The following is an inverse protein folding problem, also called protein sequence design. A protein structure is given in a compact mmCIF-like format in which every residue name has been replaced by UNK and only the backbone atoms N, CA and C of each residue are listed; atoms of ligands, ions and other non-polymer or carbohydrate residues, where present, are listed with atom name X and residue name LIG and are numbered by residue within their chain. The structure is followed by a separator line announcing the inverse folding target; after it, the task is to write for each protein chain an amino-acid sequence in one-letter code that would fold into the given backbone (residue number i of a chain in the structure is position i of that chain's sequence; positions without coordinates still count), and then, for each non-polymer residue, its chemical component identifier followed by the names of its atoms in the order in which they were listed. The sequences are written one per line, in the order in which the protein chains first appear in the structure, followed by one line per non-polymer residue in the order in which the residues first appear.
data_IF_238651114357
#
_entry.id   IF_238651114357
#
_cell.length_a   1.000
_cell.length_b   1.000
_cell.length_c   1.000
_cell.angle_alpha   90.00
_cell.angle_beta   90.00
_cell.angle_gamma   90.00
#
_symmetry.space_group_name_H-M   'P 1'
#
loop_
_entity.id
_entity.type
_entity.pdbx_description
1 polymer ?
#
# COMPACT_ATOMS: atom_id res chain seq x y z
N UNK A 1 -28.46 18.77 23.71
CA UNK A 1 -28.19 19.27 22.45
C UNK A 1 -27.28 18.36 21.68
N UNK A 2 -28.06 17.69 20.58
CA UNK A 2 -26.84 16.27 20.32
C UNK A 2 -25.53 16.75 19.30
N UNK A 3 -24.20 16.86 19.74
CA UNK A 3 -23.12 16.98 18.83
C UNK A 3 -23.25 15.51 17.51
N UNK A 4 -23.70 15.75 16.81
CA UNK A 4 -24.04 14.67 15.63
C UNK A 4 -22.82 14.81 14.62
N UNK A 5 -21.77 14.00 15.88
CA UNK A 5 -20.28 13.51 14.34
C UNK A 5 -20.17 12.48 13.72
N UNK A 6 -19.90 13.04 12.49
CA UNK A 6 -19.97 11.75 10.65
C UNK A 6 -19.11 10.40 11.47
N UNK A 7 -18.28 10.95 12.46
CA UNK A 7 -17.62 9.56 13.55
C UNK A 7 -18.94 8.69 14.09
N UNK A 8 -19.98 8.70 14.29
CA UNK A 8 -20.57 7.53 14.73
C UNK A 8 -21.44 6.71 12.99
N UNK A 9 -20.93 7.01 12.06
CA UNK A 9 -20.95 6.83 10.94
C UNK A 9 -19.81 5.77 10.18
N UNK A 10 -18.62 5.55 10.79
CA UNK A 10 -17.60 4.40 9.96
C UNK A 10 -16.68 4.54 11.35
N UNK A 11 -16.65 2.85 11.59
CA UNK A 11 -15.88 2.34 12.40
C UNK A 11 -14.43 2.34 11.81
N UNK A 12 -13.48 3.05 12.24
CA UNK A 12 -11.71 2.53 12.10
C UNK A 12 -11.26 1.52 12.80
N UNK A 13 -11.23 0.32 12.46
CA UNK A 13 -10.76 -0.66 13.03
C UNK A 13 -9.31 -0.64 12.66
N UNK A 14 -8.81 -0.55 14.09
CA UNK A 14 -7.14 -0.77 14.14
C UNK A 14 -7.02 -2.03 14.40
N UNK A 15 -6.73 -2.99 14.44
CA UNK A 15 -5.95 -4.44 14.91
C UNK A 15 -4.58 -3.98 14.85
N UNK A 16 -4.58 -3.74 16.24
CA UNK A 16 -2.67 -4.00 16.59
C UNK A 16 -3.19 -4.95 17.80
N UNK A 17 -3.17 -6.24 17.76
CA UNK A 17 -2.74 -6.36 19.24
C UNK A 17 -1.71 -6.01 19.67
N UNK A 18 -2.47 -5.39 20.53
CA UNK A 18 -0.56 -4.89 21.81
C UNK A 18 -1.20 -6.31 23.08
N UNK A 19 -0.20 -6.82 22.97
CA UNK A 19 0.35 -7.81 23.89
C UNK A 19 -1.01 -7.83 25.37
N UNK A 20 -2.04 -8.01 25.33
CA UNK A 20 -3.08 -7.77 26.32
C UNK A 20 -3.87 -9.29 26.38
N UNK A 21 -3.25 -10.24 26.93
CA UNK A 21 -3.68 -11.32 26.58
C UNK A 21 -5.26 -11.46 27.54
N UNK A 22 -5.93 -11.63 26.21
CA UNK A 22 -7.21 -12.47 26.96
C UNK A 22 -7.15 -13.64 26.06
N UNK A 23 -7.23 -14.76 27.11
CA UNK A 23 -7.11 -16.03 26.85
C UNK A 23 -8.49 -16.97 26.53
N UNK A 24 -8.34 -17.29 24.74
CA UNK A 24 -8.88 -18.14 24.16
C UNK A 24 -8.27 -18.41 23.30
N UNK A 25 -7.32 -20.18 24.22
CA UNK A 25 -6.39 -20.90 22.92
C UNK A 25 -6.99 -21.48 21.79
N UNK A 26 -6.62 -21.43 20.82
CA UNK A 26 -6.10 -21.63 19.74
C UNK A 26 -5.76 -21.44 18.52
N UNK A 27 -4.86 -21.09 17.46
CA UNK A 27 -4.35 -21.07 16.12
C UNK A 27 -3.66 -19.55 16.07
N UNK A 28 -2.55 -19.26 16.64
CA UNK A 28 -1.71 -19.76 16.06
C UNK A 28 -0.54 -19.45 14.65
N UNK A 29 0.53 -18.80 14.55
CA UNK A 29 0.93 -18.44 13.33
C UNK A 29 1.62 -18.88 12.36
N UNK A 30 1.37 -20.11 12.19
CA UNK A 30 1.45 -21.38 11.07
C UNK A 30 0.41 -21.41 10.00
N UNK A 31 -0.41 -21.03 10.43
CA UNK A 31 -1.65 -20.81 9.78
C UNK A 31 -1.82 -19.87 9.01
N UNK A 32 -1.56 -18.49 9.75
CA UNK A 32 -0.93 -17.34 8.15
C UNK A 32 -0.39 -17.55 7.17
N UNK A 33 0.63 -18.00 7.75
CA UNK A 33 2.12 -18.77 6.59
C UNK A 33 1.87 -19.71 5.20
N UNK A 34 0.81 -20.69 6.05
CA UNK A 34 0.49 -20.94 5.26
C UNK A 34 -0.75 -20.85 4.57
N UNK A 35 -1.45 -20.22 4.93
CA UNK A 35 -2.72 -19.09 3.80
C UNK A 35 -2.07 -18.52 3.16
N UNK A 36 -1.26 -17.81 2.89
CA UNK A 36 -0.35 -17.10 2.41
C UNK A 36 0.24 -17.99 0.86
N UNK A 37 0.81 -18.58 1.65
CA UNK A 37 1.75 -19.57 0.39
C UNK A 37 0.66 -20.32 -0.10
N UNK A 38 -0.73 -20.49 -0.01
CA UNK A 38 -1.93 -21.28 -0.56
C UNK A 38 -2.51 -20.22 -1.58
N UNK A 39 -2.26 -18.78 -1.47
CA UNK A 39 -3.38 -18.03 -1.81
C UNK A 39 -2.35 -16.99 -3.29
N UNK A 40 -1.36 -17.12 -2.38
CA UNK A 40 -0.34 -16.66 -3.12
C UNK A 40 0.58 -17.69 -4.76
N UNK A 41 0.68 -17.02 -5.30
CA UNK A 41 1.52 -17.70 -6.55
C UNK A 41 2.83 -17.27 -6.71
N UNK A 42 3.39 -16.72 -5.32
CA UNK A 42 4.45 -16.35 -4.96
C UNK A 42 5.87 -17.25 -4.81
N UNK A 43 6.82 -17.28 -4.94
CA UNK A 43 7.81 -18.61 -4.64
C UNK A 43 8.90 -18.44 -3.64
N UNK A 44 8.36 -16.82 -3.07
CA UNK A 44 9.04 -16.43 -1.36
C UNK A 44 8.29 -15.22 -1.22
N UNK A 45 7.93 -15.04 0.00
CA UNK A 45 7.20 -13.81 0.78
C UNK A 45 8.22 -12.84 1.05
N UNK A 46 7.66 -11.30 0.91
CA UNK A 46 8.63 -10.26 1.65
C UNK A 46 8.92 -10.82 3.12
N UNK A 47 10.25 -10.14 3.25
CA UNK A 47 11.21 -10.69 5.17
C UNK A 47 10.07 -10.09 5.93
N UNK A 48 9.46 -9.20 5.98
CA UNK A 48 8.63 -9.01 6.47
C UNK A 48 7.31 -8.75 6.26
N UNK A 49 6.04 -9.74 6.44
CA UNK A 49 5.06 -9.30 6.35
C UNK A 49 4.15 -9.20 8.08
N UNK A 50 3.17 -8.25 8.06
CA UNK A 50 2.20 -8.04 8.60
C UNK A 50 1.18 -8.39 8.42
N UNK A 51 0.41 -9.93 8.36
CA UNK A 51 -0.86 -10.15 8.03
C UNK A 51 -1.97 -9.90 8.56
N UNK A 52 -1.69 -9.66 9.97
CA UNK A 52 -2.91 -9.11 11.08
C UNK A 52 -3.35 -7.44 10.80
N UNK A 53 -2.56 -7.23 10.02
CA UNK A 53 -2.37 -5.09 9.73
C UNK A 53 -3.65 -4.49 8.93
N UNK A 54 -4.57 -4.38 9.07
CA UNK A 54 -5.62 -4.28 8.47
C UNK A 54 -6.18 -2.55 8.61
N UNK A 55 -6.21 -1.74 7.70
CA UNK A 55 -7.21 -0.29 8.16
C UNK A 55 -8.08 -0.39 7.11
N UNK A 56 -9.49 -0.21 7.47
CA UNK A 56 -10.35 -0.19 7.41
C UNK A 56 -11.41 0.89 7.95
N UNK A 57 -12.08 1.42 6.73
CA UNK A 57 -13.35 2.48 6.36
C UNK A 57 -14.35 1.38 6.21
N UNK A 58 -14.71 1.91 7.01
CA UNK A 58 -16.52 0.99 7.03
C UNK A 58 -17.75 1.43 7.40
N UNK A 59 -18.32 1.87 6.51
CA UNK A 59 -19.73 2.49 6.88
C UNK A 59 -21.01 1.57 8.15
N UNK A 60 -21.22 2.66 9.15
CA UNK A 60 -21.46 2.36 10.28
C UNK A 60 -22.98 1.30 10.13
N UNK A 61 -23.97 2.37 9.24
CA UNK A 61 -25.53 1.29 9.15
C UNK A 61 -25.28 0.57 8.12
N UNK A 62 -24.05 0.33 7.08
CA UNK A 62 -23.83 -0.34 5.76
C UNK A 62 -22.70 -0.76 6.08
N UNK A 63 -22.54 -1.77 6.59
CA UNK A 63 -21.31 -2.73 7.35
C UNK A 63 -20.80 -3.20 5.77
N UNK A 64 -21.61 -3.69 4.91
CA UNK A 64 -21.47 -4.14 3.32
C UNK A 64 -20.10 -3.25 2.59
N UNK A 65 -20.64 -2.04 2.89
CA UNK A 65 -19.79 -1.28 2.33
C UNK A 65 -18.45 -0.44 2.75
N UNK A 66 -17.47 -0.93 2.30
CA UNK A 66 -16.16 -1.23 3.21
C UNK A 66 -14.90 -1.30 2.42
N UNK A 67 -14.35 0.05 2.57
CA UNK A 67 -12.64 -0.28 1.78
C UNK A 67 -11.81 -0.46 2.88
N UNK A 68 -10.71 -1.56 2.46
CA UNK A 68 -9.37 -1.88 3.34
C UNK A 68 -8.44 -1.81 2.63
N UNK A 69 -7.43 -2.12 3.83
CA UNK A 69 -6.07 -2.42 2.74
C UNK A 69 -5.49 -3.56 3.84
N UNK A 70 -4.84 -4.52 3.07
CA UNK A 70 -4.41 -5.66 3.81
C UNK A 70 -2.86 -6.24 2.98
N UNK A 71 -2.03 -6.79 3.78
CA UNK A 71 -0.90 -7.27 2.97
C UNK A 71 -0.71 -8.45 1.97
N UNK A 72 -2.04 -9.19 2.30
CA UNK A 72 -2.60 -10.28 1.08
C UNK A 72 -3.37 -9.95 -0.05
N UNK A 73 -4.31 -9.04 0.00
CA UNK A 73 -4.78 -8.48 -1.29
C UNK A 73 -3.52 -7.85 -1.59
N UNK A 74 -2.94 -7.04 -1.38
CA UNK A 74 -1.66 -5.93 -2.44
C UNK A 74 -0.52 -7.23 -3.12
N UNK A 75 -0.10 -8.51 -2.08
CA UNK A 75 0.35 -8.95 -2.38
C UNK A 75 0.11 -10.06 -4.12
N UNK A 76 -1.24 -10.37 -3.85
CA UNK A 76 -2.29 -11.30 -4.94
C UNK A 76 -2.36 -10.21 -6.31
N UNK A 77 -1.65 -8.93 -6.71
CA UNK A 77 -1.51 -8.09 -7.44
C UNK A 77 -0.03 -8.03 -7.76
N UNK A 78 0.86 -8.97 -7.00
CA UNK A 78 2.45 -8.73 -7.69
C UNK A 78 2.63 -9.80 -8.67
N UNK A 79 3.18 -9.53 -9.30
CA UNK A 79 3.61 -10.34 -10.69
C UNK A 79 4.20 -11.41 -10.48
N UNK A 80 3.20 -12.75 -10.70
CA UNK A 80 3.93 -13.88 -10.40
C UNK A 80 4.73 -14.37 -11.41
N UNK A 81 4.68 -14.24 -12.41
CA UNK A 81 4.95 -14.89 -13.71
C UNK A 81 6.59 -13.81 -14.81
N UNK A 82 6.21 -12.58 -14.63
CA UNK A 82 6.83 -12.03 -15.51
C UNK A 82 8.17 -11.40 -14.55
N UNK A 83 9.50 -11.36 -15.07
CA UNK A 83 10.77 -10.81 -14.29
C UNK A 83 10.30 -9.01 -14.55
N UNK A 84 10.69 -7.97 -13.46
CA UNK A 84 10.57 -6.55 -13.62
C UNK A 84 11.17 -5.73 -14.58
N UNK A 85 11.13 -5.28 -15.01
CA UNK A 85 11.77 -4.81 -16.38
C UNK A 85 13.37 -4.01 -16.04
N UNK A 86 13.44 -3.90 -14.80
CA UNK A 86 14.80 -3.53 -14.13
C UNK A 86 15.73 -5.03 -14.44
N UNK A 87 16.55 -4.68 -15.10
CA UNK A 87 17.61 -5.11 -15.84
C UNK A 87 18.92 -4.75 -14.56
N UNK A 88 18.92 -6.09 -13.50
CA UNK A 88 20.28 -5.44 -12.64
C UNK A 88 21.38 -6.60 -13.13
N UNK A 89 22.79 -6.56 -13.26
CA UNK A 89 23.27 -7.67 -12.69
C UNK A 89 23.73 -8.34 -11.00
N UNK A 90 23.21 -7.66 -10.26
CA UNK A 90 22.92 -8.14 -9.00
C UNK A 90 21.52 -8.84 -9.13
N UNK A 91 20.37 -8.74 -10.01
CA UNK A 91 19.36 -9.81 -10.30
C UNK A 91 20.02 -11.24 -10.52
N UNK A 92 21.34 -11.67 -10.86
CA UNK A 92 21.80 -13.18 -10.87
C UNK A 92 22.44 -13.35 -9.28
N UNK A 93 23.01 -12.26 -8.66
CA UNK A 93 23.32 -12.73 -7.55
C UNK A 93 22.12 -13.13 -6.54
N UNK A 94 21.44 -11.68 -6.35
CA UNK A 94 20.11 -12.24 -5.47
C UNK A 94 19.38 -13.25 -6.26
N UNK A 95 19.41 -14.07 -6.98
CA UNK A 95 18.56 -15.06 -7.50
C UNK A 95 19.45 -16.09 -7.13
N UNK A 96 20.83 -16.36 -7.04
CA UNK A 96 22.03 -17.04 -6.80
C UNK A 96 21.91 -16.71 -5.35
N UNK A 97 21.96 -16.20 -4.39
CA UNK A 97 21.79 -15.89 -2.80
C UNK A 97 20.19 -16.69 -2.23
N UNK A 98 19.16 -16.61 -2.93
CA UNK A 98 18.01 -17.36 -2.60
C UNK A 98 18.11 -18.83 -3.76
N UNK A 99 18.56 -18.95 -4.01
CA UNK A 99 18.62 -20.19 -4.62
C UNK A 99 19.81 -21.60 -4.23
N UNK A 100 20.48 -21.14 -3.57
CA UNK A 100 21.30 -22.04 -2.51
C UNK A 100 22.48 -22.56 -3.58
N UNK A 101 22.56 -22.01 -4.29
CA UNK A 101 23.76 -23.33 -5.21
C UNK A 101 23.21 -24.18 -6.24
N UNK A 102 22.00 -24.28 -6.55
CA UNK A 102 21.22 -25.27 -7.63
C UNK A 102 22.10 -24.58 -9.02
N UNK A 103 21.77 -25.31 -10.01
CA UNK A 103 22.15 -24.46 -11.61
C UNK A 103 21.05 -24.23 -12.18
N UNK A 104 21.67 -22.77 -13.10
CA UNK A 104 21.03 -22.04 -13.58
C UNK A 104 19.77 -22.05 -14.65
N UNK A 105 19.97 -23.09 -14.64
CA UNK A 105 18.93 -24.23 -16.04
C UNK A 105 17.79 -24.41 -15.69
N UNK A 106 16.80 -24.26 -14.62
CA UNK A 106 15.42 -24.82 -14.47
C UNK A 106 14.35 -23.23 -14.03
N UNK A 107 14.31 -22.75 -15.44
CA UNK A 107 12.99 -21.95 -15.89
C UNK A 107 12.86 -21.03 -14.59
N UNK A 108 14.25 -20.33 -14.02
CA UNK A 108 14.38 -19.95 -12.51
C UNK A 108 13.46 -18.51 -12.56
N UNK A 109 11.90 -18.74 -11.56
CA UNK A 109 11.79 -18.18 -11.23
C UNK A 109 11.62 -16.27 -11.49
N UNK A 110 10.62 -16.40 -12.93
CA UNK A 110 10.10 -15.07 -13.86
C UNK A 110 9.33 -14.58 -12.68
N UNK A 111 9.48 -14.14 -11.63
CA UNK A 111 8.36 -13.14 -11.03
C UNK A 111 9.65 -11.75 -10.70
N UNK A 112 7.67 -11.12 -9.82
CA UNK A 112 8.57 -9.65 -9.64
C UNK A 112 8.89 -9.70 -8.05
N UNK A 113 10.50 -9.76 -7.89
CA UNK A 113 11.28 -10.03 -6.61
C UNK A 113 11.34 -8.55 -5.79
N UNK A 114 10.72 -7.32 -6.59
CA UNK A 114 10.25 -6.22 -5.75
C UNK A 114 9.57 -5.77 -5.03
N UNK A 115 8.04 -6.86 -5.46
CA UNK A 115 6.88 -7.00 -4.79
C UNK A 115 6.59 -5.95 -5.34
N UNK A 116 6.69 -5.08 -6.52
CA UNK A 116 5.76 -3.87 -7.02
C UNK A 116 4.38 -4.54 -7.23
N UNK A 117 3.22 -3.97 -6.78
CA UNK A 117 2.02 -3.63 -6.41
C UNK A 117 1.54 -2.59 -7.16
N UNK A 118 0.18 -2.56 -7.68
CA UNK A 118 -0.37 -1.57 -8.19
C UNK A 118 -2.15 -1.60 -7.37
N UNK A 119 -1.76 -1.63 -6.18
CA UNK A 119 -2.92 -2.40 -5.20
C UNK A 119 -3.94 -1.03 -5.29
N UNK A 120 -4.76 -0.75 -5.02
CA UNK A 120 -5.73 0.31 -4.68
C UNK A 120 -6.83 0.86 -3.94
N UNK A 121 -6.21 -0.73 -3.25
CA UNK A 121 -7.23 -0.99 -1.57
C UNK A 121 -8.53 -1.76 -2.59
N UNK A 122 -8.71 -2.85 -1.15
CA UNK A 122 -9.60 -3.54 -1.81
C UNK A 122 -11.39 -2.84 -1.06
N UNK A 123 -12.47 -3.07 -2.41
CA UNK A 123 -13.33 -2.20 -1.98
C UNK A 123 -14.75 -3.20 -2.71
N UNK A 124 -15.29 -2.89 -1.56
CA UNK A 124 -17.09 -3.30 -1.61
C UNK A 124 -18.09 -2.68 -1.20
N UNK A 125 -18.92 -2.65 -1.83
CA UNK A 125 -20.48 -2.29 -1.72
C UNK A 125 -20.44 -0.58 -2.48
N UNK A 126 -19.22 -0.17 -2.83
CA UNK A 126 -19.04 1.24 -4.00
C UNK A 126 -19.36 1.01 -4.94
N UNK A 127 -20.09 1.80 -5.64
CA UNK A 127 -20.24 1.92 -7.01
C UNK A 127 -18.59 2.75 -7.58
N UNK A 128 -18.11 2.93 -8.45
CA UNK A 128 -16.95 2.85 -9.11
C UNK A 128 -16.81 3.27 -10.69
N UNK A 129 -16.79 4.79 -10.45
CA UNK A 129 -16.57 5.33 -11.84
C UNK A 129 -15.73 6.27 -12.17
N UNK A 130 -14.91 6.40 -13.28
CA UNK A 130 -13.63 7.09 -13.90
C UNK A 130 -14.13 8.58 -13.86
N UNK A 131 -13.12 9.24 -12.88
CA UNK A 131 -13.40 10.93 -12.79
C UNK A 131 -11.97 11.63 -13.35
N UNK A 132 -13.01 13.00 -13.67
CA UNK A 132 -11.66 14.02 -14.40
C UNK A 132 -11.49 14.89 -12.62
N UNK A 133 -12.43 14.47 -11.57
CA UNK A 133 -12.49 15.75 -10.02
C UNK A 133 -10.74 14.80 -9.63
N UNK A 134 -10.01 16.20 -9.05
CA UNK A 134 -8.41 15.90 -8.36
C UNK A 134 -8.79 16.16 -6.74
N UNK A 135 -7.97 15.33 -6.18
CA UNK A 135 -8.21 15.70 -4.87
C UNK A 135 -7.37 17.04 -4.27
N UNK A 136 -8.28 17.84 -3.44
CA UNK A 136 -7.54 19.92 -3.70
C UNK A 136 -6.66 19.21 -2.63
N UNK A 137 -5.24 19.33 -3.22
CA UNK A 137 -4.04 19.46 -1.92
C UNK A 137 -4.32 20.82 -1.49
N UNK A 138 -5.09 22.01 -1.38
CA UNK A 138 -4.80 23.10 -0.64
C UNK A 138 -5.70 23.18 0.32
N UNK A 139 -6.38 22.20 0.08
CA UNK A 139 -7.65 21.85 1.04
C UNK A 139 -6.65 21.22 2.51
N UNK A 140 -5.72 20.24 1.89
CA UNK A 140 -5.12 19.68 2.81
C UNK A 140 -3.89 20.02 3.46
N UNK A 141 -3.71 20.50 3.03
CA UNK A 141 -2.24 21.73 4.03
C UNK A 141 -2.93 22.99 4.61
N UNK A 142 -4.00 23.09 4.95
CA UNK A 142 -4.37 23.75 5.88
C UNK A 142 -4.44 23.08 7.51
N UNK A 143 -3.69 23.95 8.45
CA UNK A 143 -3.62 23.30 9.97
C UNK A 143 -5.05 23.22 10.23
N UNK A 144 -5.55 21.86 10.37
CA UNK A 144 -7.38 21.41 10.75
C UNK A 144 -6.69 20.24 11.83
N UNK A 145 -7.37 20.93 12.94
CA UNK A 145 -6.54 19.57 13.83
C UNK A 145 -7.07 18.08 13.83
N UNK A 146 -6.72 17.11 13.42
CA UNK A 146 -6.37 15.97 13.28
C UNK A 146 -7.02 15.05 14.42
N UNK A 147 -8.18 15.02 14.43
CA UNK A 147 -8.92 13.88 15.30
C UNK A 147 -8.60 12.54 15.70
N UNK A 148 -8.34 11.90 14.04
CA UNK A 148 -7.55 10.71 14.15
C UNK A 148 -6.13 10.29 13.31
N UNK A 149 -5.46 9.74 13.71
CA UNK A 149 -4.38 9.39 12.95
C UNK A 149 -3.71 8.11 13.14
N UNK A 150 -3.55 7.31 12.48
CA UNK A 150 -2.99 5.54 12.43
C UNK A 150 -2.48 5.56 10.98
N UNK A 151 -1.06 4.96 11.35
CA UNK A 151 0.08 4.33 10.57
C UNK A 151 0.26 3.23 10.42
N UNK A 152 0.27 1.97 9.40
CA UNK A 152 -0.02 0.79 9.37
C UNK A 152 1.08 0.50 8.30
N UNK A 153 2.46 -0.61 8.79
CA UNK A 153 3.15 -0.90 7.69
C UNK A 153 2.11 -2.59 7.41
N UNK A 154 2.15 -2.85 5.88
CA UNK A 154 1.00 -3.81 5.20
C UNK A 154 2.52 -5.06 4.94
N UNK A 155 3.90 -4.92 4.61
CA UNK A 155 4.84 -5.29 4.19
C UNK A 155 6.00 -4.99 3.79
N UNK A 156 7.45 -5.31 4.40
CA UNK A 156 8.57 -4.70 3.70
C UNK A 156 9.85 -5.89 3.80
N UNK A 157 10.49 -5.63 2.98
CA UNK A 157 11.77 -6.39 2.18
C UNK A 157 12.55 -5.79 2.06
N UNK A 158 14.43 -5.97 2.76
CA UNK A 158 15.51 -5.61 2.74
C UNK A 158 16.05 -5.65 1.05
N UNK A 159 15.51 -6.71 0.40
CA UNK A 159 16.06 -6.98 -1.21
C UNK A 159 17.45 -7.53 -0.82
N UNK A 160 17.22 -8.07 -0.13
CA UNK A 160 18.57 -8.75 0.66
C UNK A 160 20.01 -7.25 0.32
N UNK A 161 19.48 -6.65 1.23
CA UNK A 161 20.59 -5.68 1.53
C UNK A 161 20.77 -4.70 0.08
N UNK A 162 20.02 -5.01 -0.99
CA UNK A 162 20.40 -4.18 -2.43
C UNK A 162 19.05 -3.15 -2.64
N UNK A 163 18.29 -2.74 -1.45
CA UNK A 163 17.27 -1.95 -1.58
C UNK A 163 16.03 -1.83 -0.25
N UNK A 164 15.00 -1.57 -0.66
CA UNK A 164 13.83 -1.74 -0.11
C UNK A 164 12.61 -1.51 -0.71
N UNK A 165 11.39 -2.58 -0.53
CA UNK A 165 10.40 -2.58 -0.66
C UNK A 165 9.37 -2.40 0.51
N UNK A 166 9.23 -1.65 0.75
CA UNK A 166 7.72 -0.83 1.81
C UNK A 166 6.50 -0.66 0.84
N UNK A 167 5.61 -1.22 1.65
CA UNK A 167 4.18 -0.79 2.08
C UNK A 167 3.50 -0.58 3.29
N UNK A 168 2.76 1.10 2.97
CA UNK A 168 2.50 1.05 4.29
C UNK A 168 0.97 2.22 3.95
N UNK A 169 0.30 2.20 5.22
CA UNK A 169 -0.96 2.85 4.72
C UNK A 169 -1.17 3.65 6.34
N UNK A 170 -1.53 5.39 5.67
CA UNK A 170 -1.47 6.14 6.64
C UNK A 170 -3.11 6.55 6.47
N UNK A 171 -3.75 7.17 7.56
CA UNK A 171 -5.15 8.12 7.58
C UNK A 171 -4.99 9.14 8.84
N UNK A 172 -5.38 10.28 7.99
CA UNK A 172 -5.83 11.65 9.14
C UNK A 172 -7.19 11.72 8.80
N UNK A 173 -7.75 12.23 9.99
CA UNK A 173 -9.13 12.34 10.17
C UNK A 173 -9.31 13.51 10.75
N UNK A 174 -9.82 14.88 10.05
CA UNK A 174 -10.08 16.07 10.39
C UNK A 174 -11.68 16.23 10.70
N UNK A 175 -11.88 17.67 11.26
CA UNK A 175 -13.56 17.83 11.32
C UNK A 175 -14.67 17.89 10.09
N UNK A 176 -13.73 18.16 9.01
CA UNK A 176 -14.60 18.43 7.85
C UNK A 176 -14.20 17.25 6.39
N UNK A 177 -13.47 16.41 6.96
CA UNK A 177 -13.12 15.37 5.58
C UNK A 177 -11.57 14.50 6.18
N UNK A 178 -11.56 13.08 5.81
CA UNK A 178 -10.32 12.54 5.93
C UNK A 178 -9.19 12.37 4.58
N UNK A 179 -8.16 12.04 5.64
CA UNK A 179 -7.21 11.66 4.06
C UNK A 179 -6.29 10.42 4.11
N UNK A 180 -6.28 9.54 3.25
CA UNK A 180 -5.74 8.46 3.45
C UNK A 180 -4.38 8.08 2.36
N UNK A 181 -3.52 7.94 2.50
CA UNK A 181 -2.25 7.36 1.44
C UNK A 181 -1.97 6.29 1.74
N UNK A 182 -2.13 4.60 1.13
CA UNK A 182 -1.50 3.88 0.50
C UNK A 182 -0.27 4.39 -0.11
N UNK A 183 0.65 4.21 0.42
CA UNK A 183 2.45 3.88 -0.18
C UNK A 183 2.73 2.88 -0.65
N UNK A 184 3.22 2.50 -1.71
CA UNK A 184 4.16 1.47 -1.69
C UNK A 184 5.79 2.62 -2.22
N UNK A 185 6.66 1.69 -1.74
CA UNK A 185 8.13 2.84 -1.85
C UNK A 185 8.91 1.57 -2.53
N UNK A 186 9.73 1.68 -3.22
CA UNK A 186 10.83 0.30 -3.72
C UNK A 186 11.77 1.52 -3.87
N UNK A 187 13.11 0.96 -3.56
CA UNK A 187 14.68 1.21 -4.23
C UNK A 187 14.86 0.74 -4.34
N UNK A 188 15.78 0.10 -5.71
CA UNK A 188 16.66 -0.54 -5.92
C UNK A 188 18.12 0.03 -6.14
N UNK A 189 19.29 -0.24 -4.86
CA UNK A 189 20.14 0.65 -4.92
C UNK A 189 21.08 1.18 -6.34
N UNK A 190 21.67 2.12 -6.76
CA UNK A 190 21.73 2.40 -7.98
C UNK A 190 21.27 1.95 -9.17
N UNK A 191 20.12 1.66 -8.64
CA UNK A 191 19.34 1.64 -10.50
C UNK A 191 18.08 2.01 -10.46
N UNK A 192 17.12 2.40 -9.57
CA UNK A 192 15.97 2.85 -9.58
C UNK A 192 15.13 3.00 -8.39
N UNK A 193 14.26 4.27 -8.77
CA UNK A 193 13.47 4.65 -7.20
C UNK A 193 11.80 4.38 -7.97
N UNK A 194 10.74 3.68 -7.27
CA UNK A 194 9.59 3.47 -7.66
C UNK A 194 8.45 3.88 -6.32
N UNK A 195 7.46 4.75 -6.73
CA UNK A 195 6.68 5.27 -5.56
C UNK A 195 5.24 4.60 -6.52
N UNK A 196 4.64 3.59 -5.75
CA UNK A 196 2.80 3.76 -6.67
C UNK A 196 2.03 4.30 -4.91
N UNK A 197 1.12 5.56 -4.70
CA UNK A 197 0.35 6.11 -4.59
C UNK A 197 -0.43 5.43 -4.57
N UNK A 198 -1.55 5.54 -3.56
CA UNK A 198 -3.03 5.76 -3.95
C UNK A 198 -4.03 6.83 -2.55
N UNK A 199 -3.79 7.52 -3.16
CA UNK A 199 -4.66 8.80 -1.94
C UNK A 199 -6.10 8.85 -2.25
N UNK A 200 -6.56 8.70 -1.08
CA UNK A 200 -8.34 8.56 -0.98
C UNK A 200 -8.25 9.93 0.02
N UNK A 201 -9.44 10.53 -0.34
CA UNK A 201 -10.09 11.77 0.21
C UNK A 201 -11.67 11.63 0.11
N UNK A 202 -12.16 11.64 1.01
CA UNK A 202 -13.72 12.13 1.42
C UNK A 202 -14.23 13.07 2.39
N UNK A 203 -14.97 13.69 1.87
CA UNK A 203 -15.20 15.33 2.16
C UNK A 203 -16.44 15.19 3.14
N UNK A 204 -16.88 15.40 4.46
CA UNK A 204 -18.08 15.27 5.03
C UNK A 204 -19.04 15.66 3.98
N UNK A 205 -20.16 14.96 4.38
CA UNK A 205 -21.38 14.73 3.80
C UNK A 205 -21.45 15.18 1.91
N UNK A 206 -20.21 14.83 1.33
CA UNK A 206 -20.23 14.72 -0.19
C UNK A 206 -20.85 13.63 -0.95
N UNK A 207 -21.25 12.41 -0.12
CA UNK A 207 -21.97 11.25 -0.70
C UNK A 207 -20.58 10.63 -1.86
N UNK A 208 -19.45 10.62 -1.56
CA UNK A 208 -18.44 9.97 -2.22
C UNK A 208 -17.24 10.20 -1.88
N UNK A 209 -15.89 9.28 -1.92
CA UNK A 209 -14.77 8.98 -2.01
C UNK A 209 -13.66 9.49 -3.68
N UNK A 210 -12.64 10.50 -3.46
CA UNK A 210 -11.98 10.60 -4.86
C UNK A 210 -10.76 9.28 -4.47
N UNK A 211 -10.70 8.76 -5.11
CA UNK A 211 -9.17 8.06 -5.02
C UNK A 211 -8.41 7.93 -6.19
N UNK A 212 -6.94 8.80 -6.23
CA UNK A 212 -6.15 8.76 -7.10
C UNK A 212 -4.98 8.10 -6.78
N UNK A 213 -4.72 7.09 -8.32
CA UNK A 213 -3.44 6.24 -8.08
C UNK A 213 -2.68 6.32 -8.67
N UNK A 214 -1.62 6.68 -8.41
CA UNK A 214 -0.14 7.22 -9.35
C UNK A 214 1.13 6.64 -9.03
N UNK A 215 1.54 6.13 -10.36
CA UNK A 215 3.13 5.46 -10.05
C UNK A 215 4.08 6.30 -10.80
N UNK A 216 4.90 6.60 -9.71
CA UNK A 216 6.25 7.65 -10.56
C UNK A 216 7.40 6.77 -9.95
N UNK A 217 8.46 6.82 -11.66
CA UNK A 217 9.38 6.02 -11.18
C UNK A 217 10.47 7.06 -11.79
N UNK A 218 12.20 6.40 -11.42
CA UNK A 218 12.71 7.24 -11.90
C UNK A 218 14.24 6.45 -12.04
N UNK A 219 15.13 6.15 -12.97
CA UNK A 219 16.37 5.78 -13.04
C UNK A 219 17.34 6.47 -11.71
N UNK A 220 18.58 5.97 -10.87
CA UNK A 220 19.39 6.32 -10.19
C UNK A 220 20.04 7.24 -11.17
N UNK A 221 20.36 6.76 -12.46
CA UNK A 221 21.22 8.05 -13.68
C UNK A 221 20.44 8.75 -14.01
N UNK A 222 19.38 9.40 -13.51
CA UNK A 222 18.62 10.52 -14.14
C UNK A 222 18.56 11.39 -12.86
N UNK A 223 18.77 10.82 -11.75
CA UNK A 223 18.58 11.79 -10.41
C UNK A 223 19.39 12.50 -9.95
N UNK A 224 19.45 13.71 -9.76
CA UNK A 224 20.66 14.40 -9.28
C UNK A 224 21.11 14.58 -8.04
N UNK A 225 22.74 14.61 -7.88
CA UNK A 225 23.19 14.39 -6.44
C UNK A 225 22.11 14.94 -5.05
N UNK A 226 21.99 16.08 -5.49
CA UNK A 226 21.14 16.47 -4.22
C UNK A 226 19.49 15.45 -3.72
N UNK A 227 19.14 14.95 -4.83
CA UNK A 227 18.00 13.79 -4.84
C UNK A 227 18.34 12.50 -4.27
N UNK A 228 19.71 12.19 -4.80
CA UNK A 228 19.90 10.82 -4.36
C UNK A 228 20.33 10.18 -2.42
N UNK A 229 20.68 12.12 -1.96
CA UNK A 229 20.94 12.26 0.14
C UNK A 229 19.06 11.86 -0.03
N UNK A 230 18.12 12.25 -0.89
CA UNK A 230 16.63 12.29 -0.54
C UNK A 230 16.22 11.02 -0.52
N UNK A 231 16.83 10.42 -1.38
CA UNK A 231 16.16 8.75 -2.10
C UNK A 231 15.81 7.80 -0.65
N UNK A 232 16.57 8.28 0.44
CA UNK A 232 16.13 7.67 1.94
C UNK A 232 15.14 7.95 2.40
N UNK A 233 14.27 9.17 1.81
CA UNK A 233 13.30 9.75 3.04
C UNK A 233 12.21 9.64 1.62
N UNK A 234 11.06 8.68 1.34
CA UNK A 234 9.98 8.10 0.92
C UNK A 234 9.20 9.94 0.27
N UNK A 235 9.15 10.37 1.51
CA UNK A 235 8.20 11.74 1.57
C UNK A 235 8.68 13.33 0.71
N UNK A 236 10.05 12.87 0.78
CA UNK A 236 10.82 14.19 -0.06
C UNK A 236 10.97 13.53 -1.22
N UNK A 237 11.64 12.74 -1.88
CA UNK A 237 11.96 11.88 -3.00
C UNK A 237 10.37 12.29 -4.15
N UNK A 238 9.42 11.90 -3.33
CA UNK A 238 8.24 11.84 -4.32
C UNK A 238 7.28 12.55 -5.00
N UNK A 239 7.80 13.97 -4.78
CA UNK A 239 7.86 15.16 -5.92
C UNK A 239 8.68 15.28 -6.96
N UNK A 240 10.17 14.73 -6.75
CA UNK A 240 10.86 14.63 -8.03
C UNK A 240 10.70 13.94 -8.89
N UNK A 241 10.16 12.51 -9.03
CA UNK A 241 9.70 11.84 -9.76
C UNK A 241 8.49 11.50 -10.60
N UNK A 242 8.96 11.40 -11.96
CA UNK A 242 8.06 11.65 -12.71
C UNK A 242 7.32 10.80 -12.45
N UNK A 243 6.12 10.87 -13.34
CA UNK A 243 4.31 10.18 -13.21
C UNK A 243 4.64 9.45 -14.54
N UNK A 244 4.74 8.35 -14.56
CA UNK A 244 4.49 7.13 -15.47
C UNK A 244 3.32 6.76 -15.49
N UNK A 245 2.51 6.17 -14.66
CA UNK A 245 1.03 6.35 -14.36
C UNK A 245 -0.03 6.90 -13.96
N UNK A 246 -1.16 6.85 -13.87
CA UNK A 246 -2.08 7.99 -13.20
C UNK A 246 -3.65 7.38 -13.72
N UNK A 247 -4.35 7.33 -12.70
CA UNK A 247 -5.53 7.32 -12.59
C UNK A 247 -6.19 8.15 -11.71
N UNK A 248 -7.99 8.00 -11.72
CA UNK A 248 -8.57 8.85 -11.02
C UNK A 248 -9.86 7.93 -10.75
N UNK A 249 -10.50 7.66 -9.86
CA UNK A 249 -12.06 7.02 -9.56
C UNK A 249 -12.86 7.77 -8.39
N UNK A 250 -14.08 7.86 -8.74
CA UNK A 250 -14.83 8.32 -7.61
C UNK A 250 -15.52 6.83 -7.16
N UNK A 251 -15.47 6.28 -6.32
CA UNK A 251 -16.29 5.89 -4.90
C UNK A 251 -17.45 6.22 -4.61
N UNK A 252 -18.54 5.79 -5.19
CA UNK A 252 -20.10 6.75 -4.75
C UNK A 252 -20.71 5.61 -3.95
N UNK A 253 -21.67 5.92 -2.83
CA UNK A 253 -22.35 4.93 -1.91
C UNK A 253 -23.77 4.91 -3.36
N UNK A 254 -24.06 3.68 -2.97
CA UNK A 254 -25.30 2.70 -3.87
C UNK A 254 -26.28 3.36 -2.98
N UNK A 255 -27.23 4.54 -3.78
CA UNK A 255 -28.38 5.25 -4.08
C UNK A 255 -29.29 3.80 -3.19
N UNK A 256 -30.03 3.98 -2.62
CA UNK A 256 -31.12 3.19 -2.08
C UNK A 256 -31.97 3.22 -3.05
#
# INVERSE_FOLDING_TARGET
MRHGSFFNVFTLQRSFHDSVCFFSLSQEPLFQVCEYNAKLSLPHLPEMVFPNNVLMIQHSSRPYIKLYFSALDALKMVDATTLPEVQVGPSAVWQQSRLGGAPVNQLLNRFDWTYSTDYQGTVEGFEIEATNEAIDMEKLKRRDPIHFYSQIALYEDELADHGCAQLSVRIRVMPACFFLLSRFYLRVDGVMVRICDTRIYGEHCSGYFIREWSKREAKFTELSSTLLESVLDSSAIWQHLPVVDFNRTKLTFPLD
#
